data_IF_669472733533
#
_entry.id   IF_669472733533
#
_cell.length_a   1.000
_cell.length_b   1.000
_cell.length_c   1.000
_cell.angle_alpha   90.00
_cell.angle_beta   90.00
_cell.angle_gamma   90.00
#
_symmetry.space_group_name_H-M   'P 1'
#
loop_
_entity.id
_entity.type
_entity.pdbx_description
1 polymer ?
#
# COMPACT_ATOMS: atom_id res chain seq x y z
N UNK A 1 6.20 -10.50 -14.09
CA UNK A 1 6.27 -9.86 -12.76
C UNK A 1 5.36 -10.45 -12.09
N UNK A 2 4.17 -10.76 -12.18
CA UNK A 2 3.05 -11.24 -11.36
C UNK A 2 3.53 -12.48 -10.25
N UNK A 3 4.59 -13.25 -11.31
CA UNK A 3 5.09 -14.78 -10.70
C UNK A 3 6.24 -14.72 -9.41
N UNK A 4 6.60 -13.41 -9.75
CA UNK A 4 7.80 -13.27 -9.05
C UNK A 4 7.34 -12.55 -7.43
N UNK A 5 6.15 -12.07 -7.54
CA UNK A 5 5.66 -11.19 -6.26
C UNK A 5 4.97 -12.27 -5.39
N UNK A 6 4.55 -13.20 -5.90
CA UNK A 6 3.75 -14.40 -5.54
C UNK A 6 5.08 -15.69 -5.05
N UNK A 7 6.01 -15.77 -5.60
CA UNK A 7 6.81 -16.40 -5.02
C UNK A 7 8.20 -15.70 -3.92
N UNK A 8 7.75 -14.50 -3.81
CA UNK A 8 8.32 -13.52 -2.68
C UNK A 8 7.57 -13.44 -1.58
N UNK A 9 5.73 -13.22 -1.67
CA UNK A 9 5.24 -13.61 -0.67
C UNK A 9 5.10 -14.89 -0.41
N UNK A 10 5.15 -16.10 -0.85
CA UNK A 10 5.09 -17.32 -0.51
C UNK A 10 6.31 -17.57 0.59
N UNK A 11 7.67 -17.43 -0.36
CA UNK A 11 9.23 -17.11 0.57
C UNK A 11 9.17 -16.74 2.49
N UNK A 12 8.48 -15.33 1.73
CA UNK A 12 8.74 -14.50 3.24
C UNK A 12 7.37 -15.76 4.04
N UNK A 13 6.67 -15.85 4.27
CA UNK A 13 5.50 -16.78 4.47
C UNK A 13 6.27 -18.20 5.31
N UNK A 14 7.50 -18.56 4.43
CA UNK A 14 7.47 -19.99 4.47
C UNK A 14 8.89 -19.10 4.86
N UNK A 15 9.51 -18.16 5.14
CA UNK A 15 10.93 -18.30 6.17
C UNK A 15 10.40 -17.28 7.39
N UNK A 16 9.87 -18.68 8.22
CA UNK A 16 9.90 -17.91 9.32
C UNK A 16 11.39 -17.61 10.32
N UNK A 17 11.31 -16.56 11.23
CA UNK A 17 12.71 -16.55 11.59
C UNK A 17 13.11 -17.87 12.53
N UNK A 18 13.67 -19.19 12.12
CA UNK A 18 13.96 -19.90 13.40
C UNK A 18 15.21 -19.14 14.51
N UNK A 19 14.76 -17.85 14.30
CA UNK A 19 15.80 -17.09 15.15
C UNK A 19 15.68 -17.11 16.51
N UNK A 20 15.96 -17.92 17.33
CA UNK A 20 16.32 -18.32 18.91
C UNK A 20 15.71 -16.95 19.57
N UNK A 21 14.02 -17.39 20.71
CA UNK A 21 13.49 -16.56 21.18
C UNK A 21 14.46 -16.66 22.27
N UNK A 22 15.14 -15.54 22.38
CA UNK A 22 16.05 -14.80 23.57
C UNK A 22 14.40 -14.71 24.82
N UNK A 23 15.65 -14.91 25.94
CA UNK A 23 14.53 -14.35 27.16
C UNK A 23 13.66 -13.44 27.17
N UNK A 24 13.67 -12.87 26.31
CA UNK A 24 12.51 -11.55 26.45
C UNK A 24 11.73 -11.88 24.77
N UNK A 25 11.97 -12.67 24.05
CA UNK A 25 10.92 -12.67 23.08
C UNK A 25 10.51 -14.21 23.13
N UNK A 26 9.06 -14.78 23.18
CA UNK A 26 8.37 -15.87 22.94
C UNK A 26 7.36 -15.89 24.12
N UNK A 27 6.82 -17.39 24.14
CA UNK A 27 5.61 -17.72 24.65
C UNK A 27 5.97 -18.45 26.32
N UNK A 28 5.57 -16.80 27.29
CA UNK A 28 5.62 -17.41 28.87
C UNK A 28 4.45 -17.59 29.50
N UNK A 29 4.80 -18.80 30.65
CA UNK A 29 3.97 -18.63 31.66
C UNK A 29 4.37 -17.91 32.94
N UNK A 30 3.14 -17.24 33.26
CA UNK A 30 2.86 -16.39 34.56
C UNK A 30 2.03 -16.53 35.01
N UNK A 31 2.06 -16.38 36.24
CA UNK A 31 1.23 -16.23 37.64
C UNK A 31 0.32 -14.74 37.85
N UNK A 32 -0.74 -15.06 37.87
CA UNK A 32 -1.25 -13.11 38.10
C UNK A 32 -2.22 -13.68 39.84
N UNK A 33 -2.19 -12.99 40.78
CA UNK A 33 -2.83 -13.21 41.80
C UNK A 33 -4.23 -12.63 41.77
N UNK A 34 -5.23 -13.45 42.85
CA UNK A 34 -6.66 -13.37 42.36
C UNK A 34 -7.30 -13.11 43.65
N UNK A 35 -6.61 -13.97 44.84
CA UNK A 35 -7.13 -13.64 46.00
C UNK A 35 -6.50 -15.06 46.89
N UNK A 36 -6.45 -14.78 48.24
CA UNK A 36 -5.95 -15.48 49.33
C UNK A 36 -7.02 -16.60 49.41
N UNK A 37 -6.68 -17.81 50.21
CA UNK A 37 -7.39 -18.96 50.22
C UNK A 37 -7.36 -19.39 51.82
N UNK A 38 -8.03 -20.00 52.24
CA UNK A 38 -8.04 -21.00 53.21
C UNK A 38 -7.54 -22.51 52.81
N UNK A 39 -7.08 -22.37 51.65
CA UNK A 39 -6.06 -24.05 51.53
C UNK A 39 -4.77 -23.87 51.74
N UNK A 40 -4.17 -24.72 52.79
CA UNK A 40 -2.72 -24.90 53.50
C UNK A 40 -1.92 -26.38 52.39
N UNK A 41 -0.81 -25.90 51.97
CA UNK A 41 0.15 -26.43 51.61
C UNK A 41 0.83 -27.47 52.38
N UNK A 42 1.17 -29.26 51.75
CA UNK A 42 1.49 -30.01 52.84
C UNK A 42 2.63 -29.75 53.50
N UNK A 43 3.14 -28.33 53.42
CA UNK A 43 4.01 -27.27 54.44
C UNK A 43 3.97 -26.55 55.64
N UNK A 44 2.40 -26.83 55.39
CA UNK A 44 1.35 -25.92 56.26
C UNK A 44 1.40 -24.29 56.01
N UNK A 45 2.19 -23.92 54.92
CA UNK A 45 1.57 -22.39 54.15
C UNK A 45 0.51 -22.41 53.54
N UNK A 46 -0.24 -20.74 53.51
CA UNK A 46 -1.62 -20.36 52.78
C UNK A 46 -0.96 -20.50 51.80
N UNK A 47 -2.20 -21.23 50.69
CA UNK A 47 -2.22 -20.94 49.35
C UNK A 47 -3.12 -19.84 48.83
N UNK A 48 -1.85 -18.85 47.51
CA UNK A 48 -2.94 -18.11 47.09
C UNK A 48 -3.83 -18.42 45.49
N UNK A 49 -4.86 -18.41 45.46
CA UNK A 49 -5.49 -18.41 44.24
C UNK A 49 -4.93 -17.39 43.57
N UNK A 50 -4.51 -18.38 41.97
CA UNK A 50 -3.76 -17.38 40.99
C UNK A 50 -4.50 -17.57 39.20
N UNK A 51 -4.46 -16.60 38.23
CA UNK A 51 -4.71 -17.24 37.31
C UNK A 51 -3.41 -17.85 36.41
N UNK A 52 -3.28 -18.74 35.69
CA UNK A 52 -2.25 -18.97 34.84
C UNK A 52 -2.44 -18.46 34.11
N UNK A 53 -1.34 -17.73 33.25
CA UNK A 53 -1.16 -16.45 32.21
C UNK A 53 -0.39 -17.24 31.09
N UNK A 54 -1.18 -16.90 30.07
CA UNK A 54 0.43 -17.39 28.60
C UNK A 54 0.32 -16.29 28.05
N UNK A 55 1.52 -15.56 28.13
CA UNK A 55 1.71 -14.02 27.85
C UNK A 55 2.52 -14.57 26.37
N UNK A 56 2.32 -13.47 25.26
CA UNK A 56 3.59 -13.32 23.90
C UNK A 56 3.82 -11.98 24.23
N UNK A 57 5.30 -12.17 24.77
CA UNK A 57 6.31 -10.96 24.83
C UNK A 57 7.36 -10.90 23.35
N UNK A 58 7.45 -9.71 23.28
CA UNK A 58 8.21 -9.43 21.78
C UNK A 58 9.28 -8.23 22.48
N UNK A 59 10.74 -8.58 22.66
CA UNK A 59 11.65 -7.19 23.07
C UNK A 59 11.48 -6.85 24.71
N UNK A 60 10.93 -7.62 25.36
CA UNK A 60 10.20 -7.94 26.98
C UNK A 60 9.75 -7.06 27.34
N UNK A 61 8.20 -6.85 25.80
CA UNK A 61 6.91 -6.29 26.26
C UNK A 61 5.81 -7.35 25.77
N UNK A 62 5.18 -7.62 27.10
CA UNK A 62 3.88 -8.01 26.67
C UNK A 62 2.94 -7.66 25.67
N UNK A 63 2.67 -8.43 24.48
CA UNK A 63 1.48 -8.13 23.69
C UNK A 63 0.57 -8.83 23.61
N UNK A 64 0.35 -9.74 24.25
CA UNK A 64 -0.66 -10.25 24.50
C UNK A 64 -0.86 -11.33 25.97
N UNK A 65 -1.63 -11.40 26.83
CA UNK A 65 -1.69 -11.89 27.36
C UNK A 65 -3.25 -12.56 28.27
N UNK A 66 -2.74 -14.27 28.17
CA UNK A 66 -4.37 -15.29 27.85
C UNK A 66 -4.56 -15.73 29.32
N UNK A 67 -5.58 -15.77 30.14
CA UNK A 67 -5.74 -16.55 30.97
C UNK A 67 -6.05 -18.23 30.85
N UNK A 68 -5.03 -19.15 31.07
CA UNK A 68 -5.37 -20.47 30.41
C UNK A 68 -6.02 -21.43 31.95
N UNK A 69 -6.18 -21.23 33.23
CA UNK A 69 -6.92 -21.73 34.35
C UNK A 69 -6.39 -21.00 35.57
N UNK A 70 -6.82 -21.49 36.64
CA UNK A 70 -6.97 -21.64 37.72
C UNK A 70 -5.84 -22.57 38.56
N UNK A 71 -4.42 -22.04 39.01
CA UNK A 71 -3.88 -22.72 39.83
C UNK A 71 -3.67 -22.51 41.07
N UNK A 72 -3.04 -22.77 42.48
CA UNK A 72 -2.92 -22.42 43.62
C UNK A 72 -1.78 -22.25 43.62
N UNK A 73 -0.46 -21.67 44.00
CA UNK A 73 0.93 -21.06 44.47
C UNK A 73 1.10 -20.48 45.48
N UNK A 74 2.02 -20.54 46.48
CA UNK A 74 3.15 -19.88 47.50
C UNK A 74 3.47 -18.69 47.22
N UNK A 75 3.71 -17.83 48.17
CA UNK A 75 3.85 -16.23 48.21
C UNK A 75 3.09 -15.17 47.10
N UNK A 76 1.55 -15.59 47.00
CA UNK A 76 0.61 -14.26 46.25
C UNK A 76 0.93 -14.47 44.88
N UNK A 77 1.13 -16.06 44.56
CA UNK A 77 2.04 -16.14 43.12
C UNK A 77 3.30 -15.42 42.13
N UNK A 78 3.91 -15.17 43.23
CA UNK A 78 5.40 -15.08 42.74
C UNK A 78 6.15 -16.23 42.92
N UNK A 79 5.91 -17.07 43.55
CA UNK A 79 6.63 -18.35 43.16
C UNK A 79 6.11 -19.65 41.93
N UNK A 80 6.48 -20.84 41.90
CA UNK A 80 6.04 -21.87 40.93
C UNK A 80 4.63 -21.91 41.17
N UNK A 81 3.88 -22.44 40.08
CA UNK A 81 2.38 -23.17 40.57
C UNK A 81 2.49 -24.13 41.29
N UNK A 82 1.86 -24.56 42.30
CA UNK A 82 1.82 -26.05 43.30
C UNK A 82 1.23 -27.09 42.51
N UNK A 83 0.18 -26.58 42.12
CA UNK A 83 -1.29 -27.92 41.54
C UNK A 83 -2.00 -26.65 40.69
N UNK A 84 -2.50 -26.91 39.30
CA UNK A 84 -3.62 -26.91 38.78
C UNK A 84 -4.75 -27.24 39.72
N UNK A 85 -5.56 -26.00 39.59
CA UNK A 85 -7.18 -25.89 40.19
C UNK A 85 -8.66 -25.99 38.96
N UNK A 86 -9.02 -27.13 39.37
CA UNK A 86 -9.63 -27.37 37.67
C UNK A 86 -11.63 -26.69 38.54
N UNK A 87 -12.37 -26.17 37.50
CA UNK A 87 -13.60 -25.61 38.07
C UNK A 87 -14.48 -26.64 38.86
N UNK A 88 -14.57 -27.65 39.17
CA UNK A 88 -15.41 -28.32 40.16
C UNK A 88 -14.43 -28.40 41.25
N UNK A 89 -13.07 -28.67 41.37
CA UNK A 89 -12.68 -27.80 42.65
C UNK A 89 -12.59 -26.72 43.20
N UNK A 90 -12.98 -25.51 42.36
CA UNK A 90 -13.46 -24.22 42.39
C UNK A 90 -14.79 -24.23 43.39
N UNK A 91 -15.41 -24.86 42.62
CA UNK A 91 -17.12 -24.88 43.22
C UNK A 91 -17.30 -25.58 44.15
N UNK A 92 -16.38 -26.51 44.78
CA UNK A 92 -16.45 -27.15 45.88
C UNK A 92 -15.96 -26.45 46.93
N UNK A 93 -14.57 -25.87 46.48
CA UNK A 93 -13.76 -25.02 47.68
C UNK A 93 -14.96 -23.85 48.03
N UNK A 94 -15.81 -22.72 46.95
CA UNK A 94 -16.23 -22.06 47.38
C UNK A 94 -17.28 -22.43 48.24
N UNK A 95 -18.37 -23.90 47.79
CA UNK A 95 -19.46 -24.28 48.77
C UNK A 95 -19.04 -24.76 50.33
N UNK A 96 -17.22 -24.69 50.60
CA UNK A 96 -17.11 -25.01 51.67
C UNK A 96 -16.52 -23.40 52.80
N UNK A 97 -16.71 -21.90 52.07
CA UNK A 97 -16.40 -21.28 52.11
C UNK A 97 -14.91 -21.18 52.18
N UNK A 98 -13.87 -21.71 51.50
CA UNK A 98 -12.49 -21.57 51.43
C UNK A 98 -12.03 -20.52 50.29
N UNK A 99 -12.70 -20.05 49.20
CA UNK A 99 -12.45 -19.39 48.35
C UNK A 99 -14.07 -18.45 48.54
N UNK A 100 -13.70 -16.90 48.08
CA UNK A 100 -14.88 -16.43 47.72
C UNK A 100 -15.77 -17.26 46.73
N UNK A 101 -17.00 -17.36 47.11
CA UNK A 101 -18.22 -17.06 46.08
C UNK A 101 -18.33 -16.16 44.82
N UNK A 102 -18.10 -15.10 45.24
CA UNK A 102 -18.25 -13.91 43.68
C UNK A 102 -17.21 -14.36 42.80
N UNK A 103 -16.45 -14.91 43.01
CA UNK A 103 -15.61 -15.83 41.83
C UNK A 103 -16.01 -16.23 40.62
N UNK A 104 -15.81 -16.16 39.40
CA UNK A 104 -16.41 -17.16 38.60
C UNK A 104 -15.23 -18.41 38.60
N UNK A 105 -16.20 -19.45 38.76
CA UNK A 105 -15.64 -21.49 38.96
C UNK A 105 -14.61 -21.18 37.62
N UNK A 106 -14.97 -20.24 36.32
CA UNK A 106 -14.03 -20.63 35.13
C UNK A 106 -13.23 -19.36 35.04
N UNK A 107 -12.01 -19.97 34.88
CA UNK A 107 -11.03 -18.60 34.97
C UNK A 107 -11.32 -18.27 33.06
N UNK A 108 -11.76 -17.10 32.84
CA UNK A 108 -11.68 -16.62 31.37
C UNK A 108 -10.96 -15.10 31.56
N UNK A 109 -10.46 -14.31 29.98
CA UNK A 109 -10.19 -13.16 30.25
C UNK A 109 -11.29 -12.64 29.92
N UNK A 110 -10.80 -11.02 31.14
CA UNK A 110 -11.90 -9.97 30.94
C UNK A 110 -11.90 -9.60 29.84
N UNK A 111 -13.17 -8.73 29.31
CA UNK A 111 -13.37 -8.09 27.68
C UNK A 111 -12.51 -6.62 27.80
N UNK A 112 -11.62 -5.97 28.74
CA UNK A 112 -10.96 -5.12 28.94
C UNK A 112 -9.32 -6.01 28.25
N UNK A 113 -9.01 -6.99 28.56
CA UNK A 113 -7.85 -8.12 28.31
C UNK A 113 -8.20 -8.61 26.76
N UNK A 114 -9.42 -8.96 26.10
CA UNK A 114 -9.51 -8.77 25.01
C UNK A 114 -9.58 -8.09 24.44
N UNK A 115 -9.56 -7.21 24.34
CA UNK A 115 -9.48 -6.00 23.29
C UNK A 115 -8.42 -5.73 23.17
N UNK A 116 -7.41 -5.38 24.75
CA UNK A 116 -6.03 -5.11 24.08
C UNK A 116 -5.21 -6.63 23.76
N UNK A 117 -5.38 -7.37 23.45
CA UNK A 117 -4.89 -8.63 22.92
C UNK A 117 -5.35 -8.63 21.40
N UNK A 118 -6.49 -8.27 21.44
CA UNK A 118 -7.19 -8.62 19.27
C UNK A 118 -6.19 -6.81 18.93
N UNK A 119 -6.73 -5.93 19.99
CA UNK A 119 -6.78 -4.48 19.32
C UNK A 119 -5.49 -4.71 18.51
N UNK A 120 -4.22 -4.53 18.96
CA UNK A 120 -3.08 -4.45 18.43
C UNK A 120 -2.89 -5.19 16.68
N UNK A 121 -3.92 -6.25 16.83
CA UNK A 121 -3.85 -7.25 15.47
C UNK A 121 -4.94 -6.58 14.82
N UNK A 122 -6.03 -6.21 15.05
CA UNK A 122 -7.16 -5.69 14.30
C UNK A 122 -6.63 -4.08 13.53
N UNK A 123 -5.59 -3.17 14.36
CA UNK A 123 -5.60 -1.79 13.95
C UNK A 123 -4.17 -2.57 12.51
N UNK A 124 -3.74 -3.49 12.90
CA UNK A 124 -2.40 -4.04 11.86
C UNK A 124 -2.81 -4.14 10.81
N UNK A 125 -3.75 -5.30 10.78
CA UNK A 125 -4.74 -5.54 9.65
C UNK A 125 -5.42 -4.25 9.04
N UNK A 126 -6.30 -3.31 9.65
CA UNK A 126 -6.78 -2.22 9.08
C UNK A 126 -5.82 -1.33 8.47
N UNK A 127 -4.54 -0.69 8.90
CA UNK A 127 -3.89 -0.48 8.62
C UNK A 127 -2.89 -0.70 7.22
N UNK A 128 -2.85 -2.35 7.30
CA UNK A 128 -2.69 -2.81 6.07
C UNK A 128 -3.53 -2.80 5.01
N UNK A 129 -4.95 -3.07 5.30
CA UNK A 129 -6.02 -3.02 4.45
C UNK A 129 -6.23 -1.68 3.65
N UNK A 130 -5.69 -0.37 4.34
CA UNK A 130 -5.75 1.01 3.39
C UNK A 130 -4.44 1.25 3.10
N UNK A 131 -3.49 0.40 3.24
CA UNK A 131 -2.07 0.80 2.28
C UNK A 131 -2.54 -0.03 1.01
N UNK A 132 -3.09 -1.24 1.04
CA UNK A 132 -3.95 -2.27 -0.26
C UNK A 132 -4.40 -0.94 -1.19
N UNK A 133 -5.81 -0.38 -0.92
CA UNK A 133 -6.59 0.20 -0.83
C UNK A 133 -6.77 1.66 -1.58
N UNK A 134 -4.87 2.09 -1.03
CA UNK A 134 -4.66 3.02 -1.94
C UNK A 134 -3.59 2.94 -2.89
N UNK A 135 -3.05 1.69 -2.56
CA UNK A 135 -2.37 1.46 -3.74
C UNK A 135 -2.87 0.82 -5.02
N UNK A 136 -4.37 0.33 -4.74
CA UNK A 136 -5.36 -0.17 -5.80
C UNK A 136 -5.92 1.52 -6.73
N UNK A 137 -6.29 1.92 -5.76
CA UNK A 137 -6.54 3.36 -6.12
C UNK A 137 -5.48 3.89 -7.18
N UNK A 138 -4.86 4.03 -6.96
CA UNK A 138 -3.67 4.92 -7.32
C UNK A 138 -3.17 3.43 -8.90
N UNK A 139 -3.48 2.62 -8.85
CA UNK A 139 -3.17 1.65 -10.20
C UNK A 139 -4.21 1.59 -11.20
N UNK A 140 -5.29 2.07 -10.57
CA UNK A 140 -6.52 2.20 -11.26
C UNK A 140 -6.98 3.18 -11.59
N UNK A 141 -6.22 4.37 -11.44
CA UNK A 141 -5.90 5.79 -11.74
C UNK A 141 -7.29 6.34 -11.47
N UNK A 142 -7.65 6.22 -10.61
CA UNK A 142 -8.93 6.64 -9.85
C UNK A 142 -8.96 7.59 -8.80
N UNK A 143 -7.98 8.33 -8.51
CA UNK A 143 -7.39 9.71 -8.27
C UNK A 143 -7.08 10.79 -9.11
N UNK A 144 -8.09 11.51 -9.48
CA UNK A 144 -7.67 12.61 -10.62
C UNK A 144 -7.16 13.96 -10.12
N UNK A 145 -6.58 13.65 -8.83
CA UNK A 145 -5.90 14.64 -8.24
C UNK A 145 -4.55 14.50 -8.39
N UNK A 146 -3.98 12.94 -8.12
CA UNK A 146 -2.48 12.49 -8.25
C UNK A 146 -1.54 12.86 -9.35
N UNK A 147 -0.38 13.17 -9.15
CA UNK A 147 0.82 13.28 -10.35
C UNK A 147 0.77 12.06 -11.12
N UNK A 148 1.04 12.04 -12.48
CA UNK A 148 1.01 10.80 -13.18
C UNK A 148 2.85 9.66 -13.18
N UNK A 149 2.67 9.12 -13.23
CA UNK A 149 3.46 8.20 -12.99
C UNK A 149 5.38 8.62 -13.42
N UNK A 150 6.19 9.13 -13.36
CA UNK A 150 7.34 9.35 -14.16
C UNK A 150 7.21 9.00 -15.18
N UNK A 151 7.64 7.65 -15.60
CA UNK A 151 7.50 7.20 -16.49
C UNK A 151 6.35 6.99 -17.69
N UNK A 152 5.43 7.04 -17.59
CA UNK A 152 4.37 7.44 -18.23
C UNK A 152 4.49 9.08 -18.54
N UNK A 153 4.85 9.70 -17.55
CA UNK A 153 4.91 11.26 -17.67
C UNK A 153 5.96 11.93 -18.93
N UNK A 154 7.34 11.04 -18.59
CA UNK A 154 8.59 10.88 -19.77
C UNK A 154 8.22 10.61 -21.08
N UNK A 155 7.27 9.67 -20.99
CA UNK A 155 6.62 8.89 -22.84
C UNK A 155 5.96 9.95 -23.25
N UNK A 156 5.19 10.78 -22.52
CA UNK A 156 4.44 11.42 -22.81
C UNK A 156 4.89 12.49 -23.55
N UNK A 157 6.18 13.57 -22.92
CA UNK A 157 7.07 14.23 -23.15
C UNK A 157 7.66 14.01 -24.00
N UNK A 158 8.38 12.75 -24.33
CA UNK A 158 8.92 11.91 -25.77
C UNK A 158 7.70 12.19 -26.62
N UNK A 159 7.23 11.32 -27.00
CA UNK A 159 5.75 11.72 -27.96
C UNK A 159 5.63 13.26 -28.14
N UNK A 160 5.62 13.81 -27.88
CA UNK A 160 5.56 15.53 -27.86
C UNK A 160 6.37 16.40 -28.70
N UNK A 161 8.10 15.70 -28.17
CA UNK A 161 8.97 16.32 -28.65
C UNK A 161 9.49 15.62 -30.32
N UNK A 162 8.65 14.44 -30.17
CA UNK A 162 8.87 13.56 -31.55
C UNK A 162 7.80 14.04 -32.29
N UNK A 163 6.48 14.41 -31.87
CA UNK A 163 5.54 15.16 -32.63
C UNK A 163 6.05 16.77 -33.07
N UNK A 164 6.53 17.26 -31.80
CA UNK A 164 7.24 19.03 -32.72
C UNK A 164 8.35 18.91 -33.58
N UNK A 165 9.50 17.60 -33.98
CA UNK A 165 10.49 17.69 -34.76
C UNK A 165 9.71 16.50 -36.33
N UNK A 166 8.61 16.75 -36.50
CA UNK A 166 7.67 15.72 -37.15
C UNK A 166 8.08 16.62 -38.29
N UNK A 167 8.33 18.15 -38.68
CA UNK A 167 8.45 18.67 -40.03
C UNK A 167 10.48 18.81 -39.91
N UNK A 168 11.40 18.51 -38.68
CA UNK A 168 12.76 18.34 -38.55
C UNK A 168 13.13 19.11 -38.08
N UNK A 169 12.30 20.49 -37.76
CA UNK A 169 13.02 21.54 -36.68
C UNK A 169 12.68 22.05 -35.48
N UNK A 170 12.89 21.64 -34.65
CA UNK A 170 11.86 21.92 -33.02
C UNK A 170 11.69 23.46 -32.75
N UNK A 171 10.94 24.49 -32.78
CA UNK A 171 11.43 26.10 -32.86
C UNK A 171 11.12 26.73 -31.18
N UNK A 172 11.45 27.08 -30.93
CA UNK A 172 11.47 27.92 -29.53
C UNK A 172 10.29 28.07 -28.84
N UNK A 173 9.27 28.42 -29.94
CA UNK A 173 7.89 28.67 -29.25
C UNK A 173 7.41 27.01 -28.48
N UNK A 174 7.71 26.04 -29.53
CA UNK A 174 6.70 24.82 -29.42
C UNK A 174 7.82 24.20 -28.39
N UNK A 175 9.04 24.68 -27.71
CA UNK A 175 9.78 23.92 -26.24
C UNK A 175 9.08 24.55 -25.26
N UNK A 176 8.06 25.99 -25.46
CA UNK A 176 7.16 26.50 -24.45
C UNK A 176 5.71 25.71 -24.56
N UNK A 177 5.53 25.62 -25.65
CA UNK A 177 4.06 24.75 -25.80
C UNK A 177 3.69 23.71 -25.04
N UNK A 178 5.53 22.74 -25.90
CA UNK A 178 5.21 21.24 -25.18
C UNK A 178 5.77 21.36 -23.23
N UNK A 179 6.47 22.44 -22.87
CA UNK A 179 6.69 22.48 -21.00
C UNK A 179 5.13 22.53 -20.62
N UNK A 180 4.61 23.97 -21.41
CA UNK A 180 3.14 23.74 -20.22
C UNK A 180 2.22 22.84 -20.72
N UNK A 181 2.13 22.20 -22.17
CA UNK A 181 1.08 21.15 -22.01
C UNK A 181 1.29 19.90 -21.52
N UNK A 182 2.60 19.82 -21.05
CA UNK A 182 3.27 18.28 -20.82
C UNK A 182 2.75 18.99 -19.23
N UNK A 183 3.48 19.72 -18.67
CA UNK A 183 3.27 20.18 -16.99
C UNK A 183 1.84 19.67 -16.93
N UNK A 184 0.89 20.68 -17.52
CA UNK A 184 -0.61 20.39 -17.36
C UNK A 184 -1.19 18.82 -17.18
N UNK A 185 -0.82 17.88 -18.32
CA UNK A 185 -1.38 16.80 -18.63
C UNK A 185 -0.60 15.90 -17.91
N UNK A 186 0.60 15.72 -17.14
CA UNK A 186 0.91 15.15 -16.29
C UNK A 186 1.11 15.61 -14.79
N UNK A 187 0.32 16.39 -14.65
CA UNK A 187 0.74 17.15 -13.09
C UNK A 187 2.12 16.95 -12.64
N UNK A 188 3.01 17.64 -13.49
CA UNK A 188 4.22 17.28 -13.06
C UNK A 188 4.92 18.13 -13.61
N UNK A 189 5.99 19.05 -12.86
CA UNK A 189 6.83 20.17 -12.68
C UNK A 189 8.08 19.97 -14.45
N UNK A 190 7.74 20.03 -15.55
CA UNK A 190 9.03 19.99 -16.45
C UNK A 190 9.15 20.98 -16.58
N UNK A 191 10.59 20.94 -17.07
CA UNK A 191 11.49 22.12 -16.90
C UNK A 191 11.73 22.23 -18.81
N UNK A 192 11.66 23.61 -19.13
CA UNK A 192 12.30 23.44 -20.38
C UNK A 192 13.65 22.70 -20.85
N UNK A 193 13.97 22.72 -20.23
CA UNK A 193 15.82 22.52 -20.42
C UNK A 193 15.61 20.70 -20.70
N UNK A 194 14.35 20.58 -19.96
CA UNK A 194 13.84 19.06 -20.38
C UNK A 194 13.94 18.31 -21.65
N UNK A 195 12.49 19.53 -21.96
CA UNK A 195 12.14 19.48 -23.46
C UNK A 195 13.72 19.44 -24.46
N UNK A 196 14.65 20.87 -24.00
CA UNK A 196 15.46 21.16 -25.15
C UNK A 196 16.15 19.38 -25.28
N UNK A 197 17.18 18.81 -24.45
CA UNK A 197 17.40 17.64 -23.99
C UNK A 197 17.33 16.54 -24.93
N UNK A 198 15.58 16.37 -24.88
CA UNK A 198 14.90 15.40 -25.55
C UNK A 198 15.03 15.17 -26.60
N UNK A 199 14.34 16.76 -27.42
CA UNK A 199 14.49 17.46 -29.08
C UNK A 199 16.02 16.90 -29.53
N UNK A 200 16.80 17.26 -28.64
CA UNK A 200 18.34 16.97 -28.85
C UNK A 200 18.91 15.82 -29.28
N UNK A 201 17.83 14.84 -28.64
CA UNK A 201 18.84 13.61 -29.03
C UNK A 201 18.26 12.69 -29.20
N UNK A 202 16.72 13.09 -30.19
CA UNK A 202 15.68 12.43 -30.96
C UNK A 202 16.29 12.16 -32.69
N UNK A 203 16.15 10.99 -32.83
CA UNK A 203 16.11 10.52 -34.57
C UNK A 203 14.86 10.09 -34.97
N UNK A 204 14.80 10.71 -36.21
CA UNK A 204 13.55 10.82 -36.63
C UNK A 204 13.10 9.44 -37.21
N UNK A 205 14.24 8.91 -37.59
CA UNK A 205 13.64 7.39 -38.11
C UNK A 205 13.11 6.46 -37.11
N UNK A 206 11.79 6.40 -36.81
CA UNK A 206 10.91 6.03 -35.51
C UNK A 206 10.69 4.45 -36.89
N UNK A 207 10.66 3.44 -36.12
CA UNK A 207 10.11 2.04 -36.58
C UNK A 207 8.72 1.87 -36.11
N UNK A 208 7.95 1.14 -36.53
CA UNK A 208 6.30 1.06 -36.34
C UNK A 208 6.61 0.14 -34.78
N UNK A 209 8.22 -0.38 -33.93
CA UNK A 209 7.74 -1.15 -32.89
C UNK A 209 8.00 0.12 -31.60
N UNK A 210 8.70 1.30 -32.65
CA UNK A 210 8.79 2.46 -31.19
C UNK A 210 7.24 2.93 -31.43
N UNK A 211 6.56 3.02 -32.13
CA UNK A 211 5.20 3.38 -31.79
C UNK A 211 4.25 2.59 -30.65
N UNK A 212 4.79 1.21 -30.94
CA UNK A 212 4.03 0.39 -29.73
C UNK A 212 4.89 0.51 -28.43
N UNK A 213 6.14 0.48 -28.29
CA UNK A 213 7.02 0.94 -27.46
C UNK A 213 6.33 2.35 -26.94
N UNK A 214 5.95 3.49 -27.40
CA UNK A 214 5.14 4.56 -26.67
C UNK A 214 3.96 4.24 -25.79
N UNK A 215 3.42 3.30 -26.51
CA UNK A 215 1.81 2.68 -25.32
C UNK A 215 1.98 1.90 -24.28
N UNK A 216 2.93 1.27 -24.48
CA UNK A 216 3.49 -0.34 -23.53
C UNK A 216 3.17 0.14 -22.21
N UNK A 217 2.38 -0.50 -21.67
CA UNK A 217 2.67 -0.14 -19.84
C UNK A 217 1.73 0.97 -19.79
N UNK A 218 1.25 2.34 -21.01
CA UNK A 218 0.24 3.08 -20.24
C UNK A 218 -0.89 2.61 -19.97
N UNK A 219 -1.93 3.25 -19.50
CA UNK A 219 -3.08 2.97 -19.04
C UNK A 219 -4.24 3.40 -20.03
N UNK A 220 -5.04 3.05 -20.15
CA UNK A 220 -6.07 4.09 -21.00
C UNK A 220 -5.62 5.85 -20.84
N UNK A 221 -6.25 6.30 -19.96
CA UNK A 221 -6.37 7.58 -19.68
C UNK A 221 -5.10 7.70 -19.96
N UNK A 222 -3.57 7.42 -19.64
CA UNK A 222 -2.37 7.80 -19.83
C UNK A 222 -2.28 7.93 -21.35
N UNK A 223 -2.81 7.14 -21.95
CA UNK A 223 -2.93 7.21 -23.66
C UNK A 223 -3.20 8.16 -24.00
N UNK A 224 -4.74 8.08 -23.41
CA UNK A 224 -5.43 9.46 -24.11
C UNK A 224 -4.84 10.95 -23.61
N UNK A 225 -4.04 10.59 -22.84
CA UNK A 225 -3.50 12.07 -22.47
C UNK A 225 -2.03 12.30 -23.55
N UNK A 226 -1.40 11.07 -24.03
CA UNK A 226 -0.14 11.16 -24.68
C UNK A 226 -0.96 11.70 -25.79
N UNK A 227 -2.00 11.06 -26.54
CA UNK A 227 -2.22 11.56 -27.97
C UNK A 227 -2.89 13.28 -27.89
N UNK A 228 -3.76 13.33 -26.75
CA UNK A 228 -4.02 14.90 -26.45
C UNK A 228 -3.05 15.87 -26.54
N UNK A 229 -1.78 15.81 -25.82
CA UNK A 229 -0.61 16.14 -25.64
C UNK A 229 0.08 16.20 -27.20
N UNK A 230 0.37 15.05 -27.95
CA UNK A 230 0.59 15.07 -29.45
C UNK A 230 0.07 16.13 -30.22
N UNK A 231 -2.00 16.09 -30.29
CA UNK A 231 -2.85 16.91 -31.14
C UNK A 231 -2.34 18.19 -30.25
N UNK A 232 -2.25 18.61 -29.59
CA UNK A 232 -2.34 19.98 -28.41
C UNK A 232 -0.65 20.86 -29.39
N UNK A 233 0.44 19.92 -29.47
CA UNK A 233 1.57 20.51 -30.29
C UNK A 233 1.29 20.57 -31.84
N UNK A 234 0.32 19.72 -32.74
CA UNK A 234 0.35 19.63 -33.43
C UNK A 234 -0.75 20.74 -34.26
N UNK A 235 -1.49 20.90 -33.29
CA UNK A 235 -2.51 21.96 -33.71
C UNK A 235 -2.43 23.58 -33.55
N UNK A 236 -0.97 23.31 -32.46
CA UNK A 236 -0.64 24.69 -32.51
C UNK A 236 -0.15 25.88 -33.22
N UNK A 237 0.13 25.27 -34.62
CA UNK A 237 0.38 26.20 -35.75
C UNK A 237 -0.79 26.54 -36.31
N UNK A 238 -2.41 26.26 -36.25
CA UNK A 238 -3.47 26.38 -36.68
C UNK A 238 -3.59 25.74 -37.96
N UNK A 239 -2.54 24.92 -38.15
CA UNK A 239 -2.80 23.36 -39.40
C UNK A 239 -2.19 22.24 -38.79
N UNK A 240 -2.29 21.10 -39.57
CA UNK A 240 -1.55 19.72 -39.45
C UNK A 240 -1.11 19.66 -40.72
N UNK A 241 0.22 19.74 -40.86
CA UNK A 241 1.02 19.14 -42.39
C UNK A 241 1.29 17.83 -42.14
N UNK A 242 1.25 17.08 -43.52
CA UNK A 242 1.39 15.88 -43.55
C UNK A 242 2.25 14.73 -42.83
N UNK A 243 3.67 15.09 -42.45
CA UNK A 243 4.34 14.62 -41.69
C UNK A 243 3.68 14.42 -40.17
N UNK A 244 3.01 15.60 -39.93
CA UNK A 244 2.38 15.68 -38.43
C UNK A 244 1.42 14.67 -38.23
N UNK A 245 0.18 14.47 -39.35
CA UNK A 245 -0.57 13.48 -39.22
C UNK A 245 -0.07 12.20 -39.74
N UNK A 246 1.01 11.84 -40.34
CA UNK A 246 1.15 10.48 -39.91
C UNK A 246 2.07 10.08 -39.04
N UNK A 247 2.55 10.71 -38.41
CA UNK A 247 2.83 10.99 -36.96
C UNK A 247 1.79 10.16 -36.43
N UNK A 248 0.74 11.44 -35.72
CA UNK A 248 -0.77 10.82 -34.83
C UNK A 248 -0.88 9.97 -35.20
N UNK A 249 -1.10 9.22 -36.77
CA UNK A 249 -1.87 8.24 -37.02
C UNK A 249 -1.03 6.94 -36.72
N UNK A 250 0.18 6.93 -36.91
CA UNK A 250 1.12 5.93 -36.50
C UNK A 250 1.04 5.68 -35.16
N UNK A 251 1.08 6.77 -34.45
CA UNK A 251 1.02 7.29 -32.89
C UNK A 251 -0.34 6.46 -31.89
N UNK A 252 -0.95 6.65 -33.12
CA UNK A 252 -2.52 6.13 -32.84
C UNK A 252 -2.97 4.75 -32.72
N UNK A 253 -2.42 4.63 -34.07
CA UNK A 253 -2.24 2.39 -33.84
C UNK A 253 -1.51 2.02 -32.80
N UNK A 254 -0.02 2.61 -32.54
CA UNK A 254 1.55 2.04 -31.91
C UNK A 254 0.51 2.26 -30.17
N UNK A 255 -0.19 3.12 -29.75
CA UNK A 255 -0.78 2.81 -28.32
C UNK A 255 -2.30 2.08 -28.75
N UNK A 256 -2.72 1.42 -29.72
CA UNK A 256 -3.92 0.66 -29.86
C UNK A 256 -4.91 1.54 -29.77
N UNK A 257 -5.20 2.86 -30.02
CA UNK A 257 -6.57 3.93 -29.69
C UNK A 257 -6.87 3.38 -30.90
N UNK A 258 -8.65 3.07 -30.89
CA UNK A 258 -9.34 2.98 -31.33
C UNK A 258 -9.81 4.40 -32.22
N UNK A 259 -10.58 4.21 -33.49
CA UNK A 259 -10.94 5.69 -34.64
C UNK A 259 -11.40 6.97 -33.58
N UNK A 260 -13.03 6.25 -32.59
CA UNK A 260 -13.36 6.59 -32.24
C UNK A 260 -13.02 7.82 -31.19
N UNK A 261 -11.93 6.92 -30.39
CA UNK A 261 -10.89 7.57 -29.01
C UNK A 261 -10.13 8.93 -29.59
N UNK A 262 -9.86 8.42 -31.05
CA UNK A 262 -9.12 9.70 -31.56
C UNK A 262 -9.63 10.61 -31.87
N UNK A 263 -11.08 10.62 -32.73
CA UNK A 263 -11.81 11.51 -32.61
C UNK A 263 -12.14 12.53 -31.68
N UNK A 264 -12.59 11.78 -30.19
CA UNK A 264 -12.49 12.41 -29.20
C UNK A 264 -11.67 13.39 -28.77
N UNK A 265 -10.20 12.49 -28.61
CA UNK A 265 -9.28 13.34 -28.20
C UNK A 265 -8.71 14.34 -29.14
N UNK A 266 -8.73 14.35 -30.27
CA UNK A 266 -8.64 15.26 -31.14
C UNK A 266 -9.94 16.70 -31.02
N UNK A 267 -11.15 16.67 -30.19
CA UNK A 267 -12.01 17.47 -30.09
C UNK A 267 -11.82 17.91 -28.58
N UNK A 268 -11.21 17.53 -27.80
CA UNK A 268 -10.67 17.77 -26.68
C UNK A 268 -9.51 18.41 -26.47
N UNK A 269 -8.66 18.01 -27.70
CA UNK A 269 -7.19 18.95 -27.86
C UNK A 269 -7.63 20.43 -28.83
N UNK A 270 -8.89 20.13 -29.65
CA UNK A 270 -8.91 21.66 -29.87
C UNK A 270 -9.86 22.98 -28.50
N UNK A 271 -10.35 21.90 -27.88
CA UNK A 271 -11.39 22.73 -27.48
C UNK A 271 -10.25 23.52 -25.97
N UNK A 272 -9.16 22.48 -25.70
CA UNK A 272 -7.86 22.86 -25.00
C UNK A 272 -7.16 24.35 -25.48
N UNK A 273 -6.99 24.10 -27.17
CA UNK A 273 -6.55 25.81 -27.68
C UNK A 273 -7.31 26.74 -27.34
N UNK A 274 -8.63 26.33 -27.34
CA UNK A 274 -9.32 27.86 -27.14
C UNK A 274 -9.28 28.06 -25.60
N UNK A 275 -9.23 27.37 -24.68
CA UNK A 275 -8.66 27.84 -23.44
C UNK A 275 -7.74 28.17 -22.87
N UNK A 276 -6.38 27.15 -23.48
CA UNK A 276 -5.07 27.65 -23.49
C UNK A 276 -4.48 28.36 -24.86
N UNK A 277 -4.68 29.15 -25.30
CA UNK A 277 -3.66 29.60 -26.26
C UNK A 277 -2.71 29.56 -26.41
N UNK A 278 -1.43 28.71 -27.68
CA UNK A 278 -0.47 29.40 -27.24
C UNK A 278 -0.12 30.80 -27.94
N UNK A 279 0.35 30.98 -27.27
CA UNK A 279 0.82 32.49 -27.33
C UNK A 279 1.40 33.17 -28.49
N UNK A 280 0.68 33.90 -29.21
CA UNK A 280 0.68 34.26 -30.38
C UNK A 280 2.21 35.13 -30.92
N UNK A 281 2.91 34.35 -31.50
CA UNK A 281 3.97 35.28 -31.75
C UNK A 281 3.96 36.27 -32.47
#
# INVERSE_FOLDING_TARGET
MKRFIVALLISVLASGPALAFTADSGMFTGLEYVADTEITAPSGAPLSLCHQTRDLRILGFNLSRNITGYVLAVDQCTGEAERPFSPQQMETAQSLGLIDASLPSEASNSLQRTIQNYGIWVALCLALLAVIMRRVKSLMGLDPSSPMRKKAAQRILTAMCYMAKADGIVASNEITIITKAASRLTRQNILSTDVVRIADHIDMDLTPQDFLDFGKGLRDSEKDAMMRGAFFVALSSGRIIPPEYEFLTNLAHGIGMPGEDFRRVMSLSLEDLDVYQPMAA
#
